data_IF_199694664068
#
_entry.id   IF_199694664068
#
_cell.length_a   1.000
_cell.length_b   1.000
_cell.length_c   1.000
_cell.angle_alpha   90.00
_cell.angle_beta   90.00
_cell.angle_gamma   90.00
#
_symmetry.space_group_name_H-M   'P 1'
#
loop_
_entity.id
_entity.type
_entity.pdbx_description
1 polymer ?
#
# COMPACT_ATOMS: atom_id res chain seq x y z
N UNK A 1 0.79 -4.90 -24.39
CA UNK A 1 -0.02 -4.44 -23.18
C UNK A 1 0.28 -2.96 -22.74
N UNK A 2 -0.95 -2.12 -22.87
CA UNK A 2 -0.45 -0.52 -22.40
C UNK A 2 -0.43 -0.43 -21.31
N UNK A 3 0.11 0.81 -20.83
CA UNK A 3 0.51 0.92 -19.43
C UNK A 3 -0.49 1.44 -18.48
N UNK A 4 -1.97 1.72 -19.16
CA UNK A 4 -3.16 1.62 -18.02
C UNK A 4 -3.58 0.07 -17.62
N UNK A 5 -3.51 -1.08 -18.75
CA UNK A 5 -3.98 -2.28 -18.49
C UNK A 5 -2.92 -2.76 -17.08
N UNK A 6 -1.35 -2.38 -16.91
CA UNK A 6 -0.74 -2.18 -16.08
C UNK A 6 -1.36 -1.89 -15.12
N UNK A 7 -1.61 -0.41 -15.03
CA UNK A 7 -2.26 0.07 -13.98
C UNK A 7 -3.28 -0.28 -13.06
N UNK A 8 -4.16 -0.96 -14.21
CA UNK A 8 -5.85 -1.41 -13.56
C UNK A 8 -5.13 -3.12 -13.05
N UNK A 9 -3.85 -3.65 -13.35
CA UNK A 9 -3.45 -4.95 -12.93
C UNK A 9 -3.38 -4.57 -11.16
N UNK A 10 -1.87 -3.32 -11.28
CA UNK A 10 -1.50 -3.15 -10.25
C UNK A 10 -2.19 -3.16 -9.20
N UNK A 11 -3.63 -2.15 -8.92
CA UNK A 11 -4.15 -1.84 -8.52
C UNK A 11 -5.33 -2.96 -8.31
N UNK A 12 -5.97 -4.10 -8.65
CA UNK A 12 -6.35 -5.03 -8.69
C UNK A 12 -5.59 -5.75 -7.32
N UNK A 13 -4.07 -6.00 -7.73
CA UNK A 13 -3.28 -6.72 -6.63
C UNK A 13 -3.27 -6.06 -5.24
N UNK A 14 -3.49 -3.96 -5.48
CA UNK A 14 -3.28 -3.71 -3.79
C UNK A 14 -4.30 -3.78 -3.35
N UNK A 15 -5.55 -3.89 -4.34
CA UNK A 15 -7.01 -4.19 -3.37
C UNK A 15 -6.39 -5.78 -2.81
N UNK A 16 -6.47 -6.74 -3.47
CA UNK A 16 -6.26 -8.04 -3.08
C UNK A 16 -5.21 -8.50 -1.91
N UNK A 17 -4.29 -7.79 -2.01
CA UNK A 17 -3.15 -7.54 -0.47
C UNK A 17 -3.40 -7.08 0.40
N UNK A 18 -4.43 -5.46 0.16
CA UNK A 18 -4.96 -5.07 1.60
C UNK A 18 -5.78 -5.86 2.30
N UNK A 19 -7.15 -6.49 1.53
CA UNK A 19 -8.12 -7.19 1.63
C UNK A 19 -7.73 -8.52 2.43
N UNK A 20 -6.19 -9.28 1.90
CA UNK A 20 -6.01 -10.16 2.71
C UNK A 20 -4.84 -9.56 4.09
N UNK A 21 -4.49 -8.82 4.17
CA UNK A 21 -3.72 -8.13 5.23
C UNK A 21 -4.95 -7.83 6.37
N UNK A 22 -6.13 -7.13 5.69
CA UNK A 22 -7.59 -7.20 6.83
C UNK A 22 -7.90 -8.57 7.31
N UNK A 23 -8.06 -9.31 6.82
CA UNK A 23 -8.26 -11.06 7.10
C UNK A 23 -7.97 -11.43 7.76
N UNK A 24 -6.38 -10.94 7.51
CA UNK A 24 -5.23 -11.63 8.70
C UNK A 24 -4.95 -10.85 9.99
N UNK A 25 -5.33 -9.52 9.95
CA UNK A 25 -6.01 -8.85 11.68
C UNK A 25 -6.87 -9.37 11.93
N UNK A 26 -8.04 -9.81 10.96
CA UNK A 26 -9.34 -10.09 11.81
C UNK A 26 -9.05 -11.52 12.52
N UNK A 27 -8.59 -12.37 11.41
CA UNK A 27 -8.33 -13.86 12.00
C UNK A 27 -7.36 -13.69 13.37
N UNK A 28 -6.28 -12.64 13.52
CA UNK A 28 -5.84 -12.71 14.52
C UNK A 28 -6.87 -12.22 15.86
N UNK A 29 -7.41 -11.31 15.79
CA UNK A 29 -8.54 -10.87 17.03
C UNK A 29 -9.48 -11.78 17.09
N UNK A 30 -10.01 -12.87 16.66
CA UNK A 30 -10.54 -13.80 16.62
C UNK A 30 -9.85 -15.03 17.58
N UNK A 31 -8.75 -15.30 17.01
CA UNK A 31 -7.86 -15.99 17.75
C UNK A 31 -7.83 -15.54 19.26
N UNK A 32 -7.43 -14.42 19.67
CA UNK A 32 -7.49 -13.88 20.39
C UNK A 32 -8.37 -13.77 21.68
N UNK A 33 -9.76 -13.59 21.18
CA UNK A 33 -11.02 -13.67 21.76
C UNK A 33 -11.63 -14.94 21.68
N UNK A 34 -10.92 -15.96 21.38
CA UNK A 34 -10.81 -16.90 21.52
C UNK A 34 -9.92 -18.04 22.79
N UNK A 35 -9.40 -16.89 23.06
CA UNK A 35 -8.36 -17.40 23.79
C UNK A 35 -6.98 -18.20 23.35
N UNK A 36 -7.01 -17.66 22.17
CA UNK A 36 -6.00 -18.57 21.85
C UNK A 36 -5.07 -17.81 20.89
N UNK A 37 -4.00 -17.45 21.76
CA UNK A 37 -2.80 -16.69 20.95
C UNK A 37 -2.58 -14.83 21.91
N UNK A 38 -1.49 -14.11 21.68
CA UNK A 38 -1.72 -13.03 21.80
C UNK A 38 -2.87 -12.01 21.29
N UNK A 39 -2.24 -11.06 22.74
CA UNK A 39 -3.44 -9.81 22.09
C UNK A 39 -2.94 -9.06 21.76
N UNK A 40 -4.13 -8.26 20.03
CA UNK A 40 -4.09 -7.75 19.28
C UNK A 40 -3.22 -6.04 19.51
N UNK A 41 -2.44 -5.41 19.28
CA UNK A 41 -2.00 -4.33 19.44
C UNK A 41 -2.46 -3.05 18.51
N UNK A 42 -2.99 -1.73 19.08
CA UNK A 42 -3.31 -1.22 18.23
C UNK A 42 -2.60 -0.30 17.22
N UNK A 43 -0.81 -0.86 17.43
CA UNK A 43 -0.04 -0.91 16.16
C UNK A 43 -0.83 -1.67 14.87
N UNK A 44 -1.00 -3.11 15.06
CA UNK A 44 -1.77 -3.72 13.99
C UNK A 44 -2.99 -3.53 13.12
N UNK A 45 -3.46 -2.17 13.29
CA UNK A 45 -4.57 -1.52 12.25
C UNK A 45 -3.44 -1.37 11.17
N UNK A 46 -3.73 -1.69 9.79
CA UNK A 46 -3.64 -1.37 8.32
C UNK A 46 -3.93 -0.01 8.48
N UNK A 47 -4.68 1.08 9.16
CA UNK A 47 -4.54 2.04 8.69
C UNK A 47 -3.18 3.02 9.39
N UNK A 48 -2.46 2.53 10.15
CA UNK A 48 -1.49 3.26 10.67
C UNK A 48 -0.42 2.99 9.77
N UNK A 49 -0.03 3.86 8.69
CA UNK A 49 0.53 3.38 7.52
C UNK A 49 2.10 4.44 7.97
N UNK A 50 3.33 4.20 7.92
CA UNK A 50 4.41 5.05 8.40
C UNK A 50 4.25 7.14 7.08
N UNK A 51 4.16 7.09 7.62
CA UNK A 51 4.18 8.68 6.80
C UNK A 51 5.36 8.74 5.58
N UNK A 52 6.82 7.99 5.87
CA UNK A 52 7.67 7.69 4.60
C UNK A 52 7.14 7.22 3.40
N UNK A 53 6.25 5.92 3.62
CA UNK A 53 5.22 5.26 2.45
C UNK A 53 4.46 6.25 1.56
N UNK A 54 3.89 7.02 2.02
CA UNK A 54 2.95 8.03 1.05
C UNK A 54 3.82 9.15 0.88
N UNK A 55 5.03 9.12 1.10
CA UNK A 55 6.18 10.36 0.56
C UNK A 55 6.90 9.43 -0.76
N UNK A 56 7.21 8.36 -0.27
CA UNK A 56 7.58 7.33 -1.53
C UNK A 56 6.68 7.19 -2.70
N UNK A 57 5.87 7.01 -2.37
CA UNK A 57 4.64 6.49 -3.51
C UNK A 57 4.33 7.91 -4.29
N UNK A 58 4.05 9.04 -3.32
CA UNK A 58 4.36 10.59 -3.85
C UNK A 58 5.26 10.83 -5.04
N UNK A 59 6.42 10.94 -4.67
CA UNK A 59 7.38 10.99 -5.15
C UNK A 59 7.62 10.20 -6.43
N UNK A 60 7.54 8.60 -6.44
CA UNK A 60 7.55 8.20 -7.73
C UNK A 60 6.16 8.59 -8.41
N UNK A 61 5.05 8.88 -8.12
CA UNK A 61 3.38 8.95 -8.37
C UNK A 61 4.18 10.51 -9.48
N UNK A 62 4.94 11.83 -8.63
CA UNK A 62 5.21 12.67 -9.66
C UNK A 62 5.83 12.38 -10.90
N UNK A 63 7.13 11.61 -10.26
CA UNK A 63 8.02 11.07 -11.11
C UNK A 63 7.81 10.36 -12.80
N UNK A 64 6.36 9.70 -12.69
CA UNK A 64 5.80 9.00 -13.67
C UNK A 64 5.21 10.06 -13.98
N UNK A 65 4.49 11.28 -13.67
CA UNK A 65 3.52 12.35 -14.26
C UNK A 65 4.56 13.23 -15.03
N UNK A 66 5.76 13.05 -14.89
CA UNK A 66 6.95 14.18 -15.70
C UNK A 66 6.75 13.38 -17.25
N UNK A 67 6.61 12.16 -17.29
CA UNK A 67 6.80 11.28 -18.40
C UNK A 67 5.60 11.06 -19.49
N UNK A 68 4.21 11.75 -18.61
CA UNK A 68 2.97 11.71 -18.99
C UNK A 68 2.45 13.53 -19.30
N UNK A 69 1.57 13.86 -20.50
CA UNK A 69 1.37 15.35 -20.56
C UNK A 69 -0.30 15.23 -19.96
N UNK A 70 -0.24 15.54 -18.24
CA UNK A 70 -1.53 15.20 -17.77
C UNK A 70 -1.95 16.94 -17.19
N UNK A 71 -3.43 16.96 -18.04
CA UNK A 71 -3.64 17.94 -17.69
C UNK A 71 -4.07 17.84 -15.85
N UNK A 72 -3.70 19.17 -15.00
CA UNK A 72 -4.49 19.37 -14.08
C UNK A 72 -5.85 19.75 -13.19
N UNK A 73 -5.85 18.50 -13.72
CA UNK A 73 -7.95 18.83 -13.71
C UNK A 73 -8.33 18.41 -11.49
N UNK A 74 -9.37 18.73 -11.18
CA UNK A 74 -9.68 18.29 -9.66
C UNK A 74 -9.72 16.87 -9.65
N UNK A 75 -10.32 16.50 -10.90
CA UNK A 75 -10.47 14.67 -11.23
C UNK A 75 -9.27 13.79 -11.14
N UNK A 76 -8.37 14.55 -12.24
CA UNK A 76 -7.02 14.09 -12.00
C UNK A 76 -5.93 14.06 -10.54
N UNK A 77 -6.12 15.19 -10.24
CA UNK A 77 -5.58 15.33 -8.86
C UNK A 77 -6.19 13.95 -7.27
N UNK A 78 -7.95 14.41 -7.86
CA UNK A 78 -8.28 13.08 -6.99
C UNK A 78 -7.51 11.79 -6.95
N UNK A 79 -7.29 11.33 -8.68
CA UNK A 79 -7.26 9.96 -8.68
C UNK A 79 -5.82 9.94 -8.53
N UNK A 80 -4.90 10.60 -8.84
CA UNK A 80 -3.48 10.68 -8.15
C UNK A 80 -3.35 10.59 -6.83
N UNK A 81 -4.08 11.44 -6.12
CA UNK A 81 -4.28 11.26 -4.78
C UNK A 81 -4.77 9.42 -3.63
N UNK A 82 -5.37 9.08 -4.79
CA UNK A 82 -6.39 7.99 -4.07
C UNK A 82 -5.21 6.93 -4.26
N UNK A 83 -5.12 6.79 -5.92
CA UNK A 83 -4.59 5.35 -6.35
C UNK A 83 -3.26 5.40 -6.74
N UNK A 84 -2.69 6.80 -6.64
CA UNK A 84 -0.62 7.42 -7.12
C UNK A 84 -0.30 7.50 -5.40
N UNK A 85 -1.01 7.87 -4.71
CA UNK A 85 -0.31 8.21 -3.26
C UNK A 85 -1.10 7.02 -2.06
N UNK A 86 -2.17 7.29 -1.53
CA UNK A 86 -2.93 6.40 -0.63
C UNK A 86 -2.79 5.22 -0.73
N UNK A 87 -3.45 4.47 -1.65
CA UNK A 87 -3.52 3.65 -1.89
C UNK A 87 -2.03 1.94 -1.84
N UNK A 88 -1.31 2.65 -2.84
CA UNK A 88 0.56 1.97 -2.78
C UNK A 88 0.84 2.43 -1.36
N UNK A 89 0.85 2.93 -0.61
CA UNK A 89 1.74 3.34 0.81
C UNK A 89 0.69 1.94 1.65
N UNK A 90 -0.60 2.08 1.43
CA UNK A 90 -1.67 1.25 2.08
C UNK A 90 -1.37 -0.43 2.32
N UNK A 91 -0.93 -0.50 1.06
CA UNK A 91 -0.43 -1.72 0.37
C UNK A 91 0.91 -2.28 0.52
N UNK A 92 1.64 -1.22 1.05
CA UNK A 92 3.24 -1.58 1.25
C UNK A 92 3.36 -1.55 2.91
N UNK A 93 2.40 -0.73 3.42
CA UNK A 93 1.98 -1.36 4.80
C UNK A 93 1.51 -2.94 4.98
N UNK A 94 0.27 -2.83 3.70
CA UNK A 94 -0.17 -4.23 3.84
C UNK A 94 0.89 -5.88 4.25
N UNK A 95 1.63 -5.30 3.00
CA UNK A 95 3.07 -6.38 2.87
C UNK A 95 3.77 -6.58 3.99
N UNK A 96 4.05 -5.60 4.92
CA UNK A 96 4.62 -5.16 6.43
C UNK A 96 4.39 -6.06 7.08
N UNK A 97 2.79 -6.20 7.18
CA UNK A 97 1.80 -6.50 8.26
C UNK A 97 1.68 -8.31 7.70
N UNK A 98 1.44 -8.62 7.06
CA UNK A 98 2.08 -9.48 6.32
C UNK A 98 2.71 -10.30 6.67
N UNK A 99 3.74 -9.70 6.22
CA UNK A 99 5.38 -10.40 6.52
C UNK A 99 6.26 -10.61 7.73
N UNK A 100 5.05 -9.65 8.98
CA UNK A 100 5.53 -9.46 10.08
C UNK A 100 4.80 -10.47 11.19
N UNK A 101 3.36 -10.83 10.50
CA UNK A 101 1.88 -11.41 11.41
C UNK A 101 1.59 -10.14 11.91
N UNK A 102 1.69 -8.86 12.11
CA UNK A 102 1.44 -7.80 13.20
C UNK A 102 2.40 -7.09 13.71
N UNK A 103 3.69 -7.88 13.50
CA UNK A 103 4.73 -8.05 14.81
C UNK A 103 5.58 -6.33 14.29
N UNK A 104 5.73 -5.51 14.68
CA UNK A 104 6.13 -4.09 14.25
C UNK A 104 8.04 -4.48 14.53
N UNK A 105 8.24 -5.03 15.91
CA UNK A 105 9.28 -5.05 16.27
C UNK A 105 10.42 -6.67 15.39
N UNK A 106 9.69 -7.05 14.04
CA UNK A 106 9.63 -7.89 13.05
C UNK A 106 10.18 -7.45 11.74
N UNK A 107 10.08 -6.16 11.64
CA UNK A 107 10.40 -5.46 10.17
C UNK A 107 11.38 -5.37 10.59
N UNK A 108 12.29 -5.98 9.38
CA UNK A 108 14.03 -5.65 9.53
C UNK A 108 14.36 -4.85 8.10
N UNK A 109 15.29 -4.55 7.82
CA UNK A 109 15.42 -3.67 7.13
C UNK A 109 15.27 -3.73 5.57
N UNK A 110 15.21 -5.35 4.74
CA UNK A 110 14.99 -5.99 3.75
C UNK A 110 13.40 -5.71 3.89
N UNK A 111 12.51 -5.78 4.68
CA UNK A 111 11.14 -5.84 4.60
C UNK A 111 11.09 -4.37 4.10
N UNK A 112 11.76 -3.48 4.78
CA UNK A 112 11.36 -2.05 4.72
C UNK A 112 11.58 -1.66 3.33
N UNK A 113 13.10 -1.98 2.69
CA UNK A 113 12.88 -2.05 1.20
C UNK A 113 11.78 -2.46 0.82
N UNK A 114 11.19 -3.60 0.83
CA UNK A 114 10.57 -4.14 0.24
C UNK A 114 9.37 -3.32 -0.32
N UNK A 115 8.57 -2.89 1.56
CA UNK A 115 7.94 -2.33 1.25
C UNK A 115 7.83 -0.79 0.53
N UNK A 116 8.91 0.13 0.63
CA UNK A 116 9.50 1.28 -0.19
C UNK A 116 9.39 0.57 -1.76
N UNK A 117 9.42 -0.40 -2.21
CA UNK A 117 9.66 -0.75 -3.52
C UNK A 117 8.20 -0.49 -4.29
N UNK A 118 7.41 -1.30 -3.30
CA UNK A 118 5.99 -2.09 -3.41
C UNK A 118 5.42 -0.54 -3.17
N UNK A 119 5.64 0.92 -2.69
CA UNK A 119 5.01 1.94 -2.37
C UNK A 119 5.35 3.10 -3.49
N UNK A 120 6.42 2.96 -4.08
CA UNK A 120 7.69 3.15 -5.41
C UNK A 120 6.66 2.73 -6.74
N UNK A 121 6.47 1.63 -6.50
CA UNK A 121 5.76 0.81 -7.94
C UNK A 121 4.53 1.39 -8.19
N UNK A 122 3.78 1.23 -7.03
CA UNK A 122 2.40 1.47 -6.88
C UNK A 122 1.83 2.77 -7.48
N UNK A 123 3.01 3.89 -6.84
CA UNK A 123 2.89 5.07 -7.30
C UNK A 123 3.15 5.42 -8.57
N UNK A 124 4.48 4.69 -9.24
CA UNK A 124 5.03 5.35 -10.28
C UNK A 124 3.72 4.44 -11.79
N UNK A 125 3.14 3.53 -11.00
CA UNK A 125 2.53 2.76 -12.35
C UNK A 125 1.02 3.40 -12.48
N UNK A 126 0.18 4.14 -11.21
CA UNK A 126 -0.70 4.80 -11.35
C UNK A 126 -0.82 5.78 -12.37
N UNK A 127 0.19 6.30 -13.02
CA UNK A 127 0.45 7.15 -13.95
C UNK A 127 -0.41 6.85 -14.96
N UNK A 128 -0.91 5.71 -15.03
CA UNK A 128 -1.37 5.07 -16.30
C UNK A 128 -2.64 5.07 -15.94
N UNK A 129 -3.21 5.77 -14.95
CA UNK A 129 -4.90 5.63 -14.40
C UNK A 129 -5.47 6.99 -14.89
N UNK A 130 -4.50 7.80 -15.48
CA UNK A 130 -4.96 9.33 -15.45
C UNK A 130 -4.31 10.16 -17.04
#
# INVERSE_FOLDING_TARGET
MSIEHIAVIVLAVEVVVMVSARVGVERRHWAHAKGRGPAPQAGDDLTFVPAALYGIAAAAMAAGALTVSVEPTLGTLATVAVFGVLLPAFTANAVLRLSTRGGRRAVTPGLRGLAATVAAAGGLVSVGLV
#
